data_IF_586624284562
#
_entry.id   IF_586624284562
#
_cell.length_a   1.000
_cell.length_b   1.000
_cell.length_c   1.000
_cell.angle_alpha   90.00
_cell.angle_beta   90.00
_cell.angle_gamma   90.00
#
_symmetry.space_group_name_H-M   'P 1'
#
loop_
_entity.id
_entity.type
_entity.pdbx_description
1 polymer ?
#
# COMPACT_ATOMS: atom_id res chain seq x y z
N UNK A 1 5.92 -10.77 -3.33
CA UNK A 1 4.74 -9.95 -2.60
C UNK A 1 3.76 -9.68 -4.49
N UNK A 2 4.07 -8.49 -4.43
CA UNK A 2 3.07 -7.89 -5.82
C UNK A 2 2.67 -8.70 -6.61
N UNK A 3 4.07 -8.96 -7.29
CA UNK A 3 4.68 -9.98 -8.81
C UNK A 3 3.85 -11.11 -8.99
N UNK A 4 3.86 -12.11 -7.49
CA UNK A 4 3.47 -13.26 -7.66
C UNK A 4 2.14 -13.41 -7.76
N UNK A 5 1.21 -12.33 -7.52
CA UNK A 5 -0.20 -12.04 -7.33
C UNK A 5 -1.16 -12.36 -6.44
N UNK A 6 -0.49 -12.05 -5.32
CA UNK A 6 -0.69 -12.09 -3.97
C UNK A 6 -1.83 -11.21 -3.31
N UNK A 7 -2.02 -10.18 -4.21
CA UNK A 7 -2.73 -9.11 -3.99
C UNK A 7 -3.99 -9.12 -4.82
N UNK A 8 -4.88 -8.70 -4.46
CA UNK A 8 -6.38 -8.40 -5.05
C UNK A 8 -6.74 -6.80 -4.74
N UNK A 9 -7.08 -5.80 -5.96
CA UNK A 9 -7.72 -4.31 -6.04
C UNK A 9 -8.92 -5.01 -6.53
N UNK A 10 -10.13 -4.05 -5.60
CA UNK A 10 -11.26 -4.09 -6.14
C UNK A 10 -11.81 -5.84 -6.37
N UNK A 11 -11.48 -6.84 -5.70
CA UNK A 11 -11.63 -7.95 -6.40
C UNK A 11 -10.74 -8.40 -6.76
N UNK A 12 -10.13 -8.12 -8.36
CA UNK A 12 -9.44 -8.79 -8.96
C UNK A 12 -7.98 -8.84 -9.13
N UNK A 13 -7.45 -9.77 -9.03
CA UNK A 13 -6.19 -10.29 -8.68
C UNK A 13 -5.23 -9.18 -9.50
N UNK A 14 -4.41 -8.55 -9.16
CA UNK A 14 -3.50 -7.39 -9.77
C UNK A 14 -1.89 -7.89 -9.37
N UNK A 15 -1.06 -7.91 -10.26
CA UNK A 15 0.57 -8.65 -10.16
C UNK A 15 1.50 -7.20 -10.55
N UNK A 16 0.81 -6.01 -11.13
CA UNK A 16 1.46 -4.97 -11.72
C UNK A 16 2.49 -4.26 -10.29
N UNK A 17 3.61 -4.29 -10.38
CA UNK A 17 4.30 -3.23 -8.91
C UNK A 17 3.95 -1.93 -9.33
N UNK A 18 3.66 -1.34 -10.15
CA UNK A 18 3.56 0.43 -11.09
C UNK A 18 1.87 0.43 -10.89
N UNK A 19 1.03 -0.56 -10.68
CA UNK A 19 -0.82 0.00 -10.21
C UNK A 19 -0.92 1.14 -9.27
N UNK A 20 -1.02 2.38 -10.10
CA UNK A 20 -1.75 3.74 -9.70
C UNK A 20 -2.82 3.31 -8.74
N UNK A 21 -3.03 3.11 -7.51
CA UNK A 21 -4.39 2.90 -6.75
C UNK A 21 -5.02 4.83 -6.69
N UNK A 22 -5.59 4.62 -6.71
CA UNK A 22 -6.88 5.42 -6.70
C UNK A 22 -7.39 5.62 -5.32
N UNK A 23 -8.39 6.93 -5.38
CA UNK A 23 -9.04 7.24 -3.71
C UNK A 23 -9.95 5.85 -3.74
N UNK A 24 -10.90 5.15 -2.65
CA UNK A 24 -11.80 4.34 -2.24
C UNK A 24 -10.82 2.73 -2.65
N UNK A 25 -10.21 2.84 -3.24
CA UNK A 25 -9.14 1.25 -4.05
C UNK A 25 -9.33 1.03 -2.32
N UNK A 26 -10.08 -0.57 -2.56
CA UNK A 26 -9.70 -1.57 -1.78
C UNK A 26 -8.46 -2.42 -1.81
N UNK A 27 -7.36 -2.61 -1.49
CA UNK A 27 -6.21 -3.53 -1.43
C UNK A 27 -6.40 -4.85 -0.44
N UNK A 28 -6.73 -5.97 -0.85
CA UNK A 28 -6.43 -7.25 -0.29
C UNK A 28 -5.85 -8.37 -0.91
N UNK A 29 -5.21 -8.93 0.78
CA UNK A 29 -4.73 -9.91 0.14
C UNK A 29 -5.86 -11.50 -0.17
N UNK A 30 -5.15 -11.93 -0.81
CA UNK A 30 -5.77 -13.18 -2.10
C UNK A 30 -6.63 -14.27 -1.16
N UNK A 31 -7.26 -14.95 -0.83
CA UNK A 31 -7.56 -15.86 0.06
C UNK A 31 -6.62 -16.76 0.18
N UNK A 32 -6.56 -17.58 -0.76
CA UNK A 32 -5.18 -18.55 -1.03
C UNK A 32 -3.81 -18.14 -0.62
N UNK A 33 -3.89 -17.12 -0.91
CA UNK A 33 -2.46 -16.72 -0.39
C UNK A 33 -2.12 -16.14 1.42
N UNK A 34 -3.34 -15.95 1.95
CA UNK A 34 -3.55 -15.92 3.73
C UNK A 34 -3.22 -17.05 4.04
N UNK A 35 -3.28 -18.21 3.77
CA UNK A 35 -2.82 -19.10 4.23
C UNK A 35 -1.26 -19.68 4.11
N UNK A 36 -0.11 -18.73 3.69
CA UNK A 36 0.91 -19.18 3.51
C UNK A 36 1.17 -18.50 4.62
N UNK A 37 2.20 -19.55 5.34
CA UNK A 37 2.80 -18.65 6.66
C UNK A 37 3.32 -17.77 7.24
N UNK A 38 3.92 -16.72 5.74
CA UNK A 38 4.57 -15.37 5.94
C UNK A 38 3.32 -14.03 6.05
N UNK A 39 1.73 -14.39 5.59
CA UNK A 39 0.97 -13.79 5.67
C UNK A 39 0.12 -13.63 6.82
N UNK A 40 0.33 -15.02 7.97
CA UNK A 40 0.37 -15.59 8.98
C UNK A 40 0.93 -14.67 9.85
N UNK A 41 2.22 -14.53 9.67
CA UNK A 41 2.97 -14.03 10.74
C UNK A 41 2.82 -12.23 10.42
N UNK A 42 2.82 -11.80 8.96
CA UNK A 42 2.40 -10.40 8.63
C UNK A 42 0.92 -10.07 9.94
N UNK A 43 0.12 -11.21 9.64
CA UNK A 43 -1.11 -10.70 10.65
C UNK A 43 -0.81 -10.45 11.74
N UNK A 44 0.04 -11.22 12.21
CA UNK A 44 -0.03 -11.06 13.93
C UNK A 44 1.22 -9.72 14.25
N UNK A 45 1.89 -9.31 13.41
CA UNK A 45 3.05 -8.39 13.20
C UNK A 45 2.45 -6.67 13.01
N UNK A 46 1.88 -6.59 11.82
CA UNK A 46 1.39 -5.65 11.51
C UNK A 46 1.09 -4.31 12.61
N UNK A 47 -0.23 -4.90 13.47
CA UNK A 47 -0.58 -4.13 14.25
C UNK A 47 0.07 -3.25 14.98
N UNK A 48 1.49 -3.60 15.16
CA UNK A 48 2.28 -2.88 15.61
C UNK A 48 3.21 -1.27 14.87
N UNK A 49 2.75 -1.63 13.29
CA UNK A 49 2.82 -0.59 12.71
C UNK A 49 1.69 1.00 12.60
N UNK A 50 2.19 2.10 12.90
CA UNK A 50 1.30 3.02 12.25
C UNK A 50 0.81 3.26 11.14
N UNK A 51 -0.48 3.37 10.15
CA UNK A 51 -1.05 3.74 9.36
C UNK A 51 -1.39 5.03 8.74
N UNK A 52 -0.41 5.39 7.84
CA UNK A 52 -0.81 6.65 7.34
C UNK A 52 -2.41 7.26 7.43
N UNK A 53 -2.60 8.32 7.66
CA UNK A 53 -4.01 8.67 7.48
C UNK A 53 -4.64 9.05 6.47
N UNK A 54 -3.92 8.89 5.04
CA UNK A 54 -4.74 8.32 3.63
C UNK A 54 -4.79 7.37 3.40
N UNK A 55 -4.95 6.28 4.27
CA UNK A 55 -4.58 4.81 4.39
C UNK A 55 -5.46 4.62 5.29
N UNK A 56 -6.89 2.88 5.36
CA UNK A 56 -7.20 2.23 6.45
C UNK A 56 -6.53 0.65 6.39
N UNK A 57 -6.52 0.35 7.34
CA UNK A 57 -6.22 -1.25 7.33
C UNK A 57 -6.96 -1.87 8.22
N UNK A 58 -7.76 -3.13 7.53
CA UNK A 58 -8.54 -3.90 7.89
C UNK A 58 -7.30 -5.62 8.87
N UNK A 59 -6.81 -5.55 10.00
CA UNK A 59 -6.36 -6.71 10.21
C UNK A 59 -6.97 -8.16 10.13
N UNK A 60 -8.29 -8.09 10.47
CA UNK A 60 -8.98 -9.40 10.46
C UNK A 60 -9.18 -9.69 8.85
N UNK A 61 -9.48 -8.84 8.11
CA UNK A 61 -9.60 -8.75 6.59
C UNK A 61 -7.89 -9.16 5.46
N UNK A 62 -6.98 -8.79 6.49
CA UNK A 62 -5.91 -8.45 5.93
C UNK A 62 -5.76 -7.60 4.57
N UNK A 63 -6.40 -6.29 4.82
CA UNK A 63 -6.67 -6.16 3.83
C UNK A 63 -6.45 -4.12 4.11
N UNK A 64 -7.15 -3.45 3.13
CA UNK A 64 -6.48 -2.02 3.29
C UNK A 64 -7.10 -1.35 2.49
N UNK A 65 -7.65 0.26 2.54
CA UNK A 65 -8.21 0.76 1.58
C UNK A 65 -7.78 1.82 1.62
N UNK A 66 -7.62 2.82 0.52
CA UNK A 66 -7.56 4.19 0.13
C UNK A 66 -7.97 4.89 0.43
N UNK A 67 -8.25 6.02 1.36
CA UNK A 67 -9.17 6.80 1.49
C UNK A 67 -9.09 7.99 0.98
N UNK A 68 -7.92 8.65 0.69
CA UNK A 68 -7.51 10.10 0.05
C UNK A 68 -6.28 9.67 -0.66
N UNK A 69 -6.19 10.22 -1.76
CA UNK A 69 -4.76 10.76 -2.48
C UNK A 69 -3.29 11.19 -0.91
N UNK A 70 -2.57 11.34 -0.90
CA UNK A 70 -2.10 11.72 0.01
C UNK A 70 -1.17 12.71 0.03
N UNK A 71 -1.48 13.82 1.06
CA UNK A 71 -1.14 15.08 1.06
C UNK A 71 0.26 15.46 0.96
N UNK A 72 1.35 16.50 1.13
CA UNK A 72 2.82 17.13 1.28
C UNK A 72 3.16 16.44 2.68
N UNK A 73 2.59 16.76 3.30
CA UNK A 73 2.33 16.72 4.84
C UNK A 73 2.52 15.54 5.16
N UNK A 74 1.51 14.53 5.09
CA UNK A 74 0.86 13.01 5.37
C UNK A 74 2.32 11.96 4.61
N UNK A 75 3.27 12.23 4.23
CA UNK A 75 4.64 11.62 3.64
C UNK A 75 5.42 11.68 4.50
N UNK A 76 5.93 10.41 5.72
CA UNK A 76 6.81 10.38 6.75
C UNK A 76 7.93 10.04 6.42
N UNK A 77 8.19 10.58 4.99
CA UNK A 77 9.66 10.40 4.32
C UNK A 77 10.79 11.54 4.62
N UNK A 78 11.72 11.29 5.06
CA UNK A 78 12.84 12.32 5.58
C UNK A 78 12.97 13.48 4.06
N UNK A 79 12.94 14.34 4.64
CA UNK A 79 12.58 16.01 3.75
C UNK A 79 13.41 15.98 2.55
N UNK A 80 12.89 15.50 1.59
CA UNK A 80 12.90 15.62 0.10
C UNK A 80 12.84 16.69 -0.10
N UNK A 81 14.30 17.63 -0.58
CA UNK A 81 13.79 19.09 -1.54
C UNK A 81 13.56 18.55 -3.25
N UNK A 82 12.27 18.30 -3.22
CA UNK A 82 11.78 17.96 -4.98
C UNK A 82 12.21 18.99 -5.52
N UNK A 83 12.22 19.99 -5.26
CA UNK A 83 13.15 21.38 -6.16
C UNK A 83 14.11 20.97 -6.93
N UNK A 84 15.10 19.88 -6.20
CA UNK A 84 16.45 19.77 -6.46
C UNK A 84 16.25 18.86 -7.97
N UNK A 85 15.32 17.90 -7.81
CA UNK A 85 14.65 17.17 -8.87
C UNK A 85 13.85 17.93 -9.83
N UNK A 86 13.02 18.72 -9.98
CA UNK A 86 13.13 19.50 -10.99
C UNK A 86 13.88 19.93 -11.56
N UNK A 87 14.39 21.42 -10.93
CA UNK A 87 15.73 21.76 -11.44
C UNK A 87 16.66 20.92 -12.24
N UNK A 88 16.87 19.39 -12.29
CA UNK A 88 17.81 18.25 -12.89
C UNK A 88 16.75 18.37 -13.86
N UNK A 89 15.42 17.81 -14.27
CA UNK A 89 15.17 17.27 -15.46
C UNK A 89 14.95 18.82 -16.15
N UNK A 90 15.02 19.71 -16.09
CA UNK A 90 14.57 20.99 -16.50
C UNK A 90 15.81 21.55 -17.37
N UNK A 91 16.78 20.96 -17.19
CA UNK A 91 17.96 21.12 -18.28
C UNK A 91 17.91 20.89 -19.66
#
# INVERSE_FOLDING_TARGET
MVRHGHFMVNGRKTNIPSFIVRPEDVIAVRPQSREHEYFKVVAETAGSKSVPDWLTRDLADLSGRVINAPTRDQIEIPPINEQLIVEFYSR
#
